data_IF_120588791628
#
_entry.id   IF_120588791628
#
_cell.length_a   1.000
_cell.length_b   1.000
_cell.length_c   1.000
_cell.angle_alpha   90.00
_cell.angle_beta   90.00
_cell.angle_gamma   90.00
#
_symmetry.space_group_name_H-M   'P 1'
#
loop_
_entity.id
_entity.type
_entity.pdbx_description
1 polymer ?
#
# COMPACT_ATOMS: atom_id res chain seq x y z
N UNK A 1 -9.04 0.59 -35.58
CA UNK A 1 -9.31 0.04 -34.18
C UNK A 1 -8.76 0.63 -33.75
N UNK A 2 -9.02 1.63 -32.67
CA UNK A 2 -8.40 2.80 -32.00
C UNK A 2 -7.85 2.00 -30.44
N UNK A 3 -6.59 2.07 -29.99
CA UNK A 3 -6.12 1.36 -29.36
C UNK A 3 -6.59 2.89 -27.81
N UNK A 4 -7.53 1.77 -26.70
CA UNK A 4 -7.77 2.50 -25.89
C UNK A 4 -6.90 3.73 -25.01
N UNK A 5 -7.29 4.68 -24.90
CA UNK A 5 -6.71 5.72 -24.03
C UNK A 5 -6.16 5.44 -22.75
N UNK A 6 -5.48 5.03 -22.35
CA UNK A 6 -5.02 4.91 -21.09
C UNK A 6 -5.42 5.91 -20.23
N UNK A 7 -6.18 5.73 -19.08
CA UNK A 7 -6.41 6.60 -18.54
C UNK A 7 -5.27 7.24 -17.69
N UNK A 8 -5.00 8.59 -17.78
CA UNK A 8 -3.81 9.18 -17.41
C UNK A 8 -3.86 9.03 -15.98
N UNK A 9 -2.71 7.99 -15.46
CA UNK A 9 -2.74 7.67 -13.92
C UNK A 9 -1.96 8.79 -13.05
N UNK A 10 -3.27 9.23 -12.23
CA UNK A 10 -2.84 10.56 -11.35
C UNK A 10 -2.11 9.60 -10.16
N UNK A 11 -0.83 10.40 -10.22
CA UNK A 11 -0.40 10.20 -8.97
C UNK A 11 -0.53 10.69 -7.78
N UNK A 12 -0.57 9.61 -6.93
CA UNK A 12 -0.54 10.04 -5.61
C UNK A 12 0.90 11.29 -5.44
N UNK A 13 0.64 12.54 -4.49
CA UNK A 13 1.86 13.30 -4.56
C UNK A 13 2.12 13.91 -2.90
N UNK A 14 1.07 13.67 -2.35
CA UNK A 14 0.76 14.17 -1.13
C UNK A 14 -0.76 13.42 0.11
N UNK A 15 -0.64 13.46 0.72
CA UNK A 15 -1.48 12.55 1.85
C UNK A 15 -2.15 14.12 2.86
N UNK A 16 -3.25 13.83 3.06
CA UNK A 16 -3.62 14.65 4.24
C UNK A 16 -3.54 14.20 5.54
N UNK A 17 -3.32 14.63 6.80
CA UNK A 17 -2.75 14.27 7.93
C UNK A 17 -3.29 12.61 8.40
N UNK A 18 -4.88 12.58 7.71
CA UNK A 18 -5.75 11.37 8.61
C UNK A 18 -5.76 10.08 7.00
N UNK A 19 -5.17 10.82 6.04
CA UNK A 19 -5.13 9.77 4.81
C UNK A 19 -3.83 8.60 4.98
N UNK A 20 -4.01 7.23 4.32
CA UNK A 20 -3.30 6.70 4.65
C UNK A 20 -2.75 6.09 3.02
N UNK A 21 -1.63 5.88 3.06
CA UNK A 21 -1.30 5.19 1.40
C UNK A 21 -1.26 3.97 1.92
N UNK A 22 -1.86 3.20 0.93
CA UNK A 22 -1.67 1.78 1.24
C UNK A 22 -1.26 0.98 0.13
N UNK A 23 -0.10 -0.02 0.18
CA UNK A 23 0.32 -0.07 -1.42
C UNK A 23 0.78 -1.95 -0.78
N UNK A 24 1.04 -2.39 -2.18
CA UNK A 24 1.68 -3.81 -2.09
C UNK A 24 2.77 -4.04 -1.55
N UNK A 25 2.91 -4.51 -1.02
CA UNK A 25 4.70 -4.86 -0.58
C UNK A 25 4.88 -6.78 -0.68
N UNK A 26 6.38 -6.53 -0.49
CA UNK A 26 6.74 -8.21 -0.17
C UNK A 26 6.99 -8.12 1.53
N UNK A 27 6.96 -9.73 1.58
CA UNK A 27 7.25 -10.07 3.11
C UNK A 27 7.97 -9.53 3.94
N UNK A 28 9.70 -9.15 2.63
CA UNK A 28 10.89 -8.54 3.20
C UNK A 28 10.74 -6.94 3.67
N UNK A 29 9.72 -6.90 3.25
CA UNK A 29 9.54 -5.14 2.92
C UNK A 29 10.65 -4.56 2.13
N UNK A 30 11.23 -5.20 1.09
CA UNK A 30 11.83 -4.62 -0.22
C UNK A 30 11.28 -3.50 -0.93
N UNK A 31 11.38 -2.16 -0.41
CA UNK A 31 10.18 -1.13 -1.55
C UNK A 31 11.14 -0.68 -2.57
N UNK A 32 11.93 -1.30 -3.26
CA UNK A 32 12.72 -0.93 -3.85
C UNK A 32 12.05 -0.13 -5.38
N UNK A 33 11.18 -0.47 -5.92
CA UNK A 33 10.26 0.17 -6.81
C UNK A 33 8.99 0.34 -6.73
N UNK A 34 7.92 0.72 -7.83
CA UNK A 34 6.46 1.34 -8.43
C UNK A 34 6.00 1.92 -6.66
N UNK A 35 5.26 1.51 -6.59
CA UNK A 35 4.10 2.10 -4.98
C UNK A 35 5.12 1.94 -3.55
N UNK A 36 5.49 1.25 -3.58
CA UNK A 36 6.36 0.48 -2.29
C UNK A 36 7.68 1.37 -1.83
N UNK A 37 8.24 1.58 -3.40
CA UNK A 37 9.77 3.05 -3.28
C UNK A 37 8.71 4.23 -3.02
N UNK A 38 7.74 4.80 -3.65
CA UNK A 38 6.73 6.33 -3.22
C UNK A 38 6.48 5.62 -2.24
N UNK A 39 6.14 4.92 -1.26
CA UNK A 39 4.86 5.15 0.02
C UNK A 39 6.95 5.17 1.22
N UNK A 40 7.26 4.47 1.14
CA UNK A 40 9.16 4.44 1.77
C UNK A 40 9.34 6.39 1.38
N UNK A 41 9.27 6.73 0.07
CA UNK A 41 9.94 8.00 -0.01
C UNK A 41 8.95 9.05 0.29
N UNK A 42 8.00 8.96 0.48
CA UNK A 42 7.15 10.24 0.80
C UNK A 42 5.88 10.01 1.96
N UNK A 43 5.78 8.71 2.14
CA UNK A 43 4.61 8.66 3.27
C UNK A 43 4.93 7.60 4.42
N UNK A 44 6.74 7.56 4.89
CA UNK A 44 6.89 7.31 5.76
C UNK A 44 6.88 5.80 5.65
N UNK A 45 6.77 4.89 4.55
CA UNK A 45 7.06 3.69 4.73
C UNK A 45 8.70 2.88 5.31
N UNK A 46 8.78 2.09 5.53
CA UNK A 46 10.23 1.70 6.87
C UNK A 46 10.93 0.51 5.72
N UNK A 47 11.58 0.74 5.37
CA UNK A 47 12.51 -0.57 4.67
C UNK A 47 12.68 -1.61 5.56
N UNK A 48 12.42 -2.97 5.22
CA UNK A 48 12.23 -4.43 6.02
C UNK A 48 10.80 -4.42 6.40
N UNK A 49 10.33 -3.50 6.20
CA UNK A 49 8.49 -3.81 7.31
C UNK A 49 7.37 -3.89 5.80
N UNK A 50 7.67 -4.96 5.72
CA UNK A 50 7.05 -5.78 4.49
C UNK A 50 5.01 -5.98 5.09
N UNK A 51 4.60 -5.60 5.91
CA UNK A 51 3.59 -5.71 6.66
C UNK A 51 2.82 -4.53 7.40
N UNK A 52 1.77 -4.27 7.33
CA UNK A 52 1.09 -3.26 8.30
C UNK A 52 1.02 -1.80 8.34
N UNK A 53 0.81 -1.09 9.33
CA UNK A 53 1.10 0.34 9.03
C UNK A 53 2.52 0.90 9.76
N UNK A 54 3.18 1.93 9.09
CA UNK A 54 4.31 2.29 9.17
C UNK A 54 4.14 3.94 8.57
N UNK A 55 4.30 5.18 9.11
CA UNK A 55 4.50 6.18 9.11
C UNK A 55 2.63 6.79 8.32
N UNK A 56 2.43 6.96 7.73
CA UNK A 56 1.03 7.52 6.89
C UNK A 56 1.04 6.45 5.63
N UNK A 57 1.41 5.16 6.01
CA UNK A 57 1.41 3.99 4.72
C UNK A 57 0.82 2.64 5.57
N UNK A 58 0.19 1.75 4.94
CA UNK A 58 0.12 0.09 5.13
C UNK A 58 0.39 -0.63 4.22
N UNK A 59 1.14 -1.10 4.53
CA UNK A 59 1.97 -2.47 3.58
C UNK A 59 1.15 -4.06 3.30
N UNK A 60 0.74 -4.22 2.33
CA UNK A 60 -0.06 -5.02 2.19
C UNK A 60 0.74 -6.13 1.47
N UNK A 61 1.49 -7.30 2.00
CA UNK A 61 2.36 -8.45 1.73
C UNK A 61 1.29 -9.02 0.14
N UNK A 62 1.89 -8.80 -1.08
CA UNK A 62 1.41 -9.74 -2.34
C UNK A 62 2.21 -10.61 -3.27
N UNK A 63 3.07 -10.92 -2.86
CA UNK A 63 4.22 -11.59 -3.52
C UNK A 63 4.61 -12.83 -3.15
N UNK A 64 3.81 -13.13 -2.32
CA UNK A 64 3.76 -14.49 -1.52
C UNK A 64 2.77 -15.42 -2.32
N UNK A 65 2.46 -15.15 -3.42
CA UNK A 65 1.21 -16.71 -4.08
C UNK A 65 0.00 -15.81 -4.68
N UNK A 66 -0.50 -16.54 -4.62
CA UNK A 66 -2.36 -16.38 -4.86
C UNK A 66 -2.93 -15.76 -4.18
N UNK A 67 -4.39 -15.52 -4.68
CA UNK A 67 -5.21 -14.47 -3.59
C UNK A 67 -5.30 -15.20 -2.21
N UNK A 68 -5.15 -16.99 -2.52
CA UNK A 68 -5.57 -17.13 -0.85
C UNK A 68 -4.01 -16.99 0.10
N UNK A 69 -3.04 -16.29 -0.27
CA UNK A 69 -1.74 -16.31 0.40
C UNK A 69 -2.11 -14.89 1.10
N UNK A 70 -2.90 -13.78 0.36
CA UNK A 70 -2.62 -12.74 0.62
C UNK A 70 -4.06 -12.62 1.31
N UNK A 71 -5.15 -12.87 1.16
CA UNK A 71 -6.72 -12.83 2.36
C UNK A 71 -5.92 -12.40 3.51
N UNK A 72 -5.54 -13.19 4.24
CA UNK A 72 -4.70 -12.83 5.82
C UNK A 72 -4.47 -11.26 6.07
N UNK A 73 -3.59 -10.83 5.19
CA UNK A 73 -3.39 -9.78 5.00
C UNK A 73 -4.63 -8.82 4.72
N UNK A 74 -5.39 -8.50 3.49
CA UNK A 74 -6.41 -7.33 3.30
C UNK A 74 -7.27 -7.90 4.61
N UNK A 75 -8.02 -9.48 5.24
CA UNK A 75 -8.50 -9.18 6.34
C UNK A 75 -8.10 -8.17 7.70
N UNK A 76 -6.54 -8.17 8.02
CA UNK A 76 -6.11 -7.44 8.94
C UNK A 76 -5.83 -6.05 8.41
N UNK A 77 -5.98 -5.38 7.05
CA UNK A 77 -6.20 -3.91 6.35
C UNK A 77 -7.62 -3.94 6.89
N UNK A 78 -8.42 -4.49 6.25
CA UNK A 78 -9.97 -4.10 6.60
C UNK A 78 -10.25 -4.17 8.06
N UNK A 79 -9.92 -4.77 9.07
CA UNK A 79 -9.85 -4.88 10.60
C UNK A 79 -9.47 -3.21 11.26
N UNK A 80 -8.17 -3.26 10.50
CA UNK A 80 -7.60 -1.94 11.18
C UNK A 80 -8.56 -0.94 10.43
N UNK A 81 -9.22 -0.91 9.45
CA UNK A 81 -9.83 0.65 8.87
C UNK A 81 -10.72 0.63 9.89
N UNK A 82 -11.88 -0.48 10.64
CA UNK A 82 -12.69 -0.21 10.81
C UNK A 82 -12.69 -0.26 12.13
N UNK A 83 -11.46 -0.53 12.89
CA UNK A 83 -10.75 -0.25 13.81
C UNK A 83 -10.28 1.48 14.09
N UNK A 84 -10.05 1.66 12.99
CA UNK A 84 -9.61 3.39 13.01
C UNK A 84 -10.11 4.52 11.74
N UNK A 85 -11.49 4.70 11.86
CA UNK A 85 -12.40 5.48 11.99
C UNK A 85 -11.87 6.97 11.00
N UNK A 86 -10.85 7.43 12.16
CA UNK A 86 -10.40 8.73 11.94
C UNK A 86 -9.40 8.65 10.86
N UNK A 87 -8.88 7.73 10.75
CA UNK A 87 -8.04 7.12 8.96
C UNK A 87 -9.03 7.23 8.00
N UNK A 88 -8.17 7.77 6.48
CA UNK A 88 -9.15 7.67 5.76
C UNK A 88 -8.07 7.17 4.37
#
# INVERSE_FOLDING_TARGET
>A
MGVPEHAKQKHITSLRPNEIYVFGSDLKGLHGGGTAYMAYRKFGAVLGQGVGLQGQSYAIPTMQGGVETIRPYVDDFIRFAKEHPEWR
#
